data_IF_966542866793
#
_entry.id   IF_966542866793
#
_cell.length_a   1.000
_cell.length_b   1.000
_cell.length_c   1.000
_cell.angle_alpha   90.00
_cell.angle_beta   90.00
_cell.angle_gamma   90.00
#
_symmetry.space_group_name_H-M   'P 1'
#
loop_
_entity.id
_entity.type
_entity.pdbx_description
1 polymer ?
#
# COMPACT_ATOMS: atom_id res chain seq x y z
N UNK A 1 -16.92 34.28 -19.13
CA UNK A 1 -15.74 34.65 -18.33
C UNK A 1 -15.50 33.49 -17.31
N UNK A 2 -14.44 32.59 -17.78
CA UNK A 2 -14.43 32.08 -17.08
C UNK A 2 -13.24 32.11 -16.22
N UNK A 3 -13.25 32.54 -14.64
CA UNK A 3 -12.11 32.57 -13.87
C UNK A 3 -11.33 31.39 -13.74
N UNK A 4 -10.25 31.65 -14.28
CA UNK A 4 -8.74 30.89 -14.22
C UNK A 4 -8.45 30.99 -12.26
N UNK A 5 -8.73 29.85 -11.63
CA UNK A 5 -8.46 29.99 -10.16
C UNK A 5 -7.31 29.81 -10.49
N UNK A 6 -6.44 30.73 -10.30
CA UNK A 6 -4.89 30.66 -9.89
C UNK A 6 -4.26 29.68 -9.15
N UNK A 7 -4.75 28.12 -9.23
CA UNK A 7 -3.86 27.47 -7.94
C UNK A 7 -2.14 27.15 -7.88
N UNK A 8 -1.76 28.24 -7.06
CA UNK A 8 -0.41 28.52 -6.53
C UNK A 8 0.16 27.23 -6.33
N UNK A 9 0.68 26.74 -7.79
CA UNK A 9 1.61 25.36 -7.75
C UNK A 9 2.02 25.21 -6.29
N UNK A 10 1.96 24.85 -5.38
CA UNK A 10 2.69 24.31 -4.15
C UNK A 10 3.40 23.44 -4.31
N UNK A 11 5.03 23.75 -4.36
CA UNK A 11 5.85 22.53 -4.49
C UNK A 11 5.66 21.40 -2.87
N UNK A 12 5.26 20.10 -2.67
CA UNK A 12 5.10 19.39 -1.84
C UNK A 12 6.50 18.57 -1.96
N UNK A 13 6.95 18.59 -0.20
CA UNK A 13 8.16 17.51 0.02
C UNK A 13 7.40 16.52 0.74
N UNK A 14 7.51 15.50 0.16
CA UNK A 14 6.80 14.07 0.33
C UNK A 14 7.61 13.38 1.08
N UNK A 15 7.62 12.79 2.45
CA UNK A 15 8.33 11.32 2.83
C UNK A 15 7.77 10.04 2.42
N UNK A 16 7.49 9.47 2.32
CA UNK A 16 7.29 7.92 2.07
C UNK A 16 7.47 6.80 2.53
N UNK A 17 7.23 6.51 3.63
CA UNK A 17 7.67 4.76 4.15
C UNK A 17 7.38 3.63 3.15
N UNK A 18 8.40 2.98 2.26
CA UNK A 18 8.50 1.48 1.52
C UNK A 18 8.21 0.55 2.67
N UNK A 19 7.04 -0.35 2.41
CA UNK A 19 6.68 -1.96 3.16
C UNK A 19 6.77 -2.77 2.23
N UNK A 20 7.42 -3.04 1.41
CA UNK A 20 7.92 -3.79 0.17
C UNK A 20 6.91 -5.46 0.40
N UNK A 21 6.91 -6.06 1.83
CA UNK A 21 6.48 -7.12 1.85
C UNK A 21 6.91 -8.28 1.61
N UNK A 22 6.48 -9.34 1.35
CA UNK A 22 6.84 -10.62 1.08
C UNK A 22 5.93 -11.01 -0.22
N UNK A 23 6.19 -12.25 -0.74
CA UNK A 23 6.03 -12.62 -2.10
C UNK A 23 6.80 -11.59 -3.33
N UNK A 24 5.46 -11.41 -4.04
CA UNK A 24 5.86 -10.28 -5.27
C UNK A 24 5.77 -8.88 -4.61
N UNK A 25 5.86 -8.48 -3.41
CA UNK A 25 5.69 -7.17 -2.86
C UNK A 25 6.76 -6.67 -3.28
N UNK A 26 8.01 -6.51 -3.04
CA UNK A 26 9.46 -5.95 -3.74
C UNK A 26 8.68 -5.43 -5.06
N UNK A 27 8.38 -6.45 -6.12
CA UNK A 27 8.41 -6.01 -7.28
C UNK A 27 7.47 -4.65 -7.18
N UNK A 28 6.06 -5.38 -6.92
CA UNK A 28 5.71 -4.55 -7.39
C UNK A 28 5.22 -2.94 -6.95
N UNK A 29 6.16 -3.12 -5.29
CA UNK A 29 6.37 -1.76 -5.02
C UNK A 29 7.31 -0.87 -5.58
N UNK A 30 8.34 -1.91 -6.29
CA UNK A 30 8.96 -1.07 -7.04
C UNK A 30 8.81 -0.13 -8.32
N UNK A 31 7.86 -0.61 -8.97
CA UNK A 31 6.93 -0.17 -9.64
C UNK A 31 6.03 0.93 -9.32
N UNK A 32 5.55 0.96 -7.93
CA UNK A 32 4.86 1.89 -7.46
C UNK A 32 5.87 2.88 -6.96
N UNK A 33 7.05 2.48 -6.35
CA UNK A 33 7.87 4.30 -6.35
C UNK A 33 8.01 4.73 -7.84
N UNK A 34 8.94 4.02 -8.95
CA UNK A 34 8.56 4.33 -9.86
C UNK A 34 7.35 5.59 -10.84
N UNK A 35 6.24 5.05 -10.42
CA UNK A 35 4.92 5.65 -10.88
C UNK A 35 5.01 7.26 -9.79
N UNK A 36 4.84 6.74 -8.96
CA UNK A 36 5.36 7.94 -7.90
C UNK A 36 6.50 9.13 -8.22
N UNK A 37 7.03 8.83 -8.17
CA UNK A 37 8.88 9.40 -8.76
C UNK A 37 8.29 10.08 -9.86
N UNK A 38 7.57 9.62 -10.90
CA UNK A 38 7.48 10.00 -12.27
C UNK A 38 6.31 11.02 -11.94
N UNK A 39 5.05 10.90 -11.52
CA UNK A 39 3.96 11.93 -10.99
C UNK A 39 4.60 13.39 -10.17
N UNK A 40 5.38 13.11 -9.33
CA UNK A 40 5.79 13.84 -8.28
C UNK A 40 6.76 15.12 -9.18
N UNK A 41 7.78 14.34 -10.36
CA UNK A 41 8.25 15.63 -11.31
C UNK A 41 7.49 16.00 -11.99
N UNK A 42 6.76 15.21 -12.86
CA UNK A 42 6.03 16.06 -13.68
C UNK A 42 5.00 17.05 -13.43
N UNK A 43 4.64 16.60 -11.62
CA UNK A 43 3.85 18.18 -11.01
C UNK A 43 4.91 19.29 -10.13
N UNK A 44 6.03 18.57 -10.46
CA UNK A 44 7.30 19.78 -9.84
C UNK A 44 7.10 19.20 -8.19
N UNK A 45 6.82 18.15 -7.75
CA UNK A 45 6.95 17.92 -6.01
C UNK A 45 8.54 16.75 -5.76
N UNK A 46 9.05 17.16 -4.88
CA UNK A 46 9.70 16.13 -4.22
C UNK A 46 9.67 15.39 -3.35
N UNK A 47 9.59 13.97 -3.47
CA UNK A 47 9.62 12.55 -3.10
C UNK A 47 10.72 12.10 -2.77
N UNK A 48 10.63 11.57 -1.23
CA UNK A 48 11.63 11.14 -0.74
C UNK A 48 11.33 9.42 -0.19
N UNK A 49 12.07 8.49 -0.07
CA UNK A 49 11.94 6.90 0.36
C UNK A 49 12.60 6.70 1.26
N UNK A 50 12.00 5.81 2.43
CA UNK A 50 12.84 5.06 3.53
C UNK A 50 12.28 3.65 3.16
N UNK A 51 12.99 2.71 3.18
CA UNK A 51 12.46 1.75 2.91
C UNK A 51 12.64 0.36 4.27
N UNK A 52 11.33 -0.09 5.56
CA UNK A 52 11.81 -0.64 6.25
C UNK A 52 11.07 -2.12 6.23
N UNK A 53 11.72 -3.39 7.35
CA UNK A 53 11.06 -4.62 6.85
C UNK A 53 9.59 -4.81 7.59
N UNK A 54 8.66 -5.29 6.56
CA UNK A 54 7.23 -6.05 7.06
C UNK A 54 7.31 -7.71 6.96
N UNK A 55 6.17 -8.01 7.36
CA UNK A 55 5.64 -9.47 6.91
C UNK A 55 6.54 -10.62 7.58
N UNK A 56 6.55 -11.75 6.60
CA UNK A 56 7.11 -12.71 6.71
C UNK A 56 8.83 -12.23 6.65
N UNK A 57 9.06 -11.98 5.77
CA UNK A 57 10.84 -11.13 5.93
C UNK A 57 10.92 -10.67 7.09
N UNK A 58 10.31 -9.57 8.04
CA UNK A 58 10.56 -9.51 9.36
C UNK A 58 10.59 -10.11 9.91
N UNK A 59 9.79 -11.29 9.85
CA UNK A 59 9.68 -12.24 10.72
C UNK A 59 10.89 -13.05 10.63
N UNK A 60 11.55 -13.63 9.49
CA UNK A 60 12.57 -14.53 9.51
C UNK A 60 13.95 -13.63 10.02
N UNK A 61 14.28 -12.12 9.53
CA UNK A 61 15.27 -11.64 10.24
C UNK A 61 15.22 -10.98 11.87
N UNK A 62 14.08 -10.85 12.48
CA UNK A 62 14.07 -9.91 13.81
C UNK A 62 12.81 -10.91 14.73
N UNK A 63 12.02 -11.48 14.06
CA UNK A 63 10.95 -12.69 14.74
C UNK A 63 9.91 -11.78 14.89
N UNK A 64 9.85 -10.70 14.27
CA UNK A 64 8.29 -9.69 14.85
C UNK A 64 8.35 -9.14 13.33
N UNK A 65 6.63 -9.34 12.55
CA UNK A 65 5.86 -9.06 11.21
C UNK A 65 5.96 -7.43 11.28
N UNK A 66 6.24 -6.63 12.17
CA UNK A 66 6.03 -5.25 12.42
C UNK A 66 7.49 -4.83 13.02
N UNK A 67 8.19 -4.55 13.07
CA UNK A 67 9.00 -4.40 14.41
C UNK A 67 8.82 -3.17 14.55
N UNK A 68 9.73 -2.64 15.43
CA UNK A 68 9.38 -0.84 16.22
C UNK A 68 10.39 -0.42 15.79
N UNK A 69 11.45 -0.31 14.64
CA UNK A 69 12.06 0.17 13.95
C UNK A 69 11.38 0.72 12.32
N UNK A 70 10.71 -0.26 12.26
CA UNK A 70 9.25 -0.19 10.91
C UNK A 70 8.58 1.11 11.58
N UNK A 71 7.71 0.78 12.88
CA UNK A 71 6.84 1.78 13.30
C UNK A 71 7.50 2.96 12.87
N UNK A 72 8.78 3.33 13.56
CA UNK A 72 9.61 4.66 13.28
C UNK A 72 9.49 5.63 12.09
N UNK A 73 9.58 4.59 11.03
CA UNK A 73 9.94 5.20 9.93
C UNK A 73 8.20 5.00 9.14
N UNK A 74 7.77 4.55 9.79
CA UNK A 74 6.15 4.58 9.20
C UNK A 74 5.89 6.19 9.98
N UNK A 75 6.17 6.45 11.19
CA UNK A 75 5.70 7.33 12.03
C UNK A 75 5.99 8.79 11.22
N UNK A 76 7.54 8.85 11.13
CA UNK A 76 8.29 9.88 10.61
C UNK A 76 7.23 10.51 8.87
N UNK A 77 7.08 9.68 8.30
CA UNK A 77 6.24 9.83 6.94
C UNK A 77 5.00 10.31 6.66
N UNK A 78 4.83 10.82 5.70
CA UNK A 78 3.37 11.96 5.38
C UNK A 78 2.47 10.35 4.67
N UNK A 79 3.06 9.25 4.14
CA UNK A 79 2.16 8.33 4.09
C UNK A 79 3.12 6.84 3.77
N UNK A 80 2.21 5.77 3.63
CA UNK A 80 3.11 4.44 3.83
C UNK A 80 2.73 3.86 2.10
N UNK A 81 3.47 3.68 1.14
CA UNK A 81 3.31 2.31 0.57
C UNK A 81 3.23 1.28 0.89
N UNK A 82 2.53 0.43 1.03
CA UNK A 82 2.51 -0.50 1.99
C UNK A 82 2.12 -1.76 0.33
N UNK A 83 2.72 -3.01 0.75
CA UNK A 83 2.28 -3.95 -0.80
C UNK A 83 1.94 -5.07 0.07
N UNK A 84 2.51 -6.52 -0.48
CA UNK A 84 1.68 -7.60 -0.38
C UNK A 84 2.59 -7.95 1.46
N UNK A 85 1.49 -8.64 1.55
CA UNK A 85 2.04 -9.44 3.13
C UNK A 85 1.63 -10.98 2.78
N UNK A 86 2.40 -11.81 3.38
CA UNK A 86 2.02 -13.46 3.52
C UNK A 86 2.83 -14.33 3.00
N UNK A 87 2.97 -14.77 3.40
CA UNK A 87 3.72 -16.35 2.87
C UNK A 87 3.52 -17.47 2.93
N UNK A 88 3.24 -18.46 1.92
CA UNK A 88 2.46 -20.36 2.24
C UNK A 88 3.32 -20.94 3.75
N UNK A 89 4.61 -20.40 3.77
CA UNK A 89 5.13 -21.70 4.43
C UNK A 89 4.63 -20.99 6.08
N UNK A 90 3.45 -19.76 6.32
CA UNK A 90 2.68 -19.79 7.54
C UNK A 90 1.66 -20.12 7.47
N UNK A 91 1.04 -20.42 6.59
CA UNK A 91 -0.44 -20.66 5.72
C UNK A 91 -0.98 -22.28 6.35
N UNK A 92 0.32 -23.42 6.44
CA UNK A 92 0.00 -24.62 6.70
C UNK A 92 0.93 -24.75 8.06
N UNK A 93 1.53 -24.12 8.91
CA UNK A 93 2.23 -24.54 10.08
C UNK A 93 1.18 -23.90 11.15
N UNK A 94 0.72 -24.81 11.87
CA UNK A 94 -0.31 -25.20 12.99
C UNK A 94 0.79 -24.52 14.33
N UNK A 95 2.31 -23.92 14.55
CA UNK A 95 3.18 -24.11 15.14
C UNK A 95 3.66 -22.47 15.14
N UNK A 96 3.43 -22.06 14.12
CA UNK A 96 3.84 -20.86 14.02
C UNK A 96 2.97 -19.38 15.01
N UNK A 97 4.02 -19.24 15.86
CA UNK A 97 3.78 -18.55 17.41
C UNK A 97 3.04 -16.83 16.04
N UNK A 98 3.68 -16.54 15.51
CA UNK A 98 3.50 -15.27 14.82
C UNK A 98 3.33 -15.45 13.36
N UNK A 99 2.32 -14.54 12.84
CA UNK A 99 1.91 -14.78 11.52
C UNK A 99 2.45 -13.48 10.35
N UNK A 100 2.32 -13.51 8.98
CA UNK A 100 2.70 -11.78 8.24
C UNK A 100 1.65 -10.73 8.81
N UNK A 101 0.44 -11.48 8.67
CA UNK A 101 -0.96 -10.51 8.40
C UNK A 101 -0.95 -9.82 10.08
N UNK A 102 -0.41 -10.51 11.05
CA UNK A 102 -0.40 -9.81 12.35
C UNK A 102 -0.23 -8.14 12.33
N UNK A 103 1.45 -8.29 11.23
CA UNK A 103 2.39 -7.15 10.93
C UNK A 103 1.42 -6.11 10.39
N UNK A 104 0.01 -6.37 9.27
CA UNK A 104 -0.77 -5.60 8.97
C UNK A 104 -1.55 -4.81 10.29
N UNK A 105 -2.51 -5.79 11.16
CA UNK A 105 -2.70 -5.58 12.04
C UNK A 105 -2.47 -4.48 13.48
N UNK A 106 -0.95 -4.91 13.09
CA UNK A 106 -0.61 -3.91 14.28
C UNK A 106 0.27 -2.66 13.96
N UNK A 107 0.22 -2.41 12.31
CA UNK A 107 0.39 -1.46 12.09
C UNK A 107 -0.53 -0.20 11.96
N UNK A 108 -1.80 -0.66 11.57
CA UNK A 108 -3.28 -0.30 11.49
C UNK A 108 -3.13 0.54 12.73
N UNK A 109 -3.08 -0.42 14.27
CA UNK A 109 -3.70 -0.37 15.18
C UNK A 109 -2.47 0.82 15.95
N UNK A 110 -0.89 0.91 15.80
CA UNK A 110 -0.44 1.92 15.80
C UNK A 110 -0.29 2.85 15.42
N UNK A 111 -0.85 3.30 14.21
CA UNK A 111 -0.61 3.94 13.16
C UNK A 111 -2.08 5.06 13.12
N UNK A 112 -3.15 4.24 14.32
CA UNK A 112 -4.37 4.71 14.25
C UNK A 112 -5.28 5.00 13.06
N UNK A 113 -5.30 4.51 12.36
CA UNK A 113 -5.72 3.93 11.36
C UNK A 113 -7.07 3.45 11.25
N UNK A 114 -8.10 4.54 11.25
CA UNK A 114 -9.71 4.30 11.19
C UNK A 114 -10.37 4.08 10.76
N UNK A 115 -10.27 4.60 9.01
CA UNK A 115 -10.77 3.59 8.05
C UNK A 115 -9.89 2.87 6.68
N UNK A 116 -10.79 2.10 6.20
CA UNK A 116 -10.36 1.18 5.21
C UNK A 116 -11.12 1.49 3.84
N UNK A 117 -10.61 1.84 3.27
CA UNK A 117 -11.45 2.63 1.94
C UNK A 117 -10.96 1.74 0.37
N UNK A 118 -11.98 1.03 0.01
CA UNK A 118 -11.61 0.16 -0.81
C UNK A 118 -12.44 0.52 -2.40
N UNK A 119 -11.99 1.38 -3.50
CA UNK A 119 -12.59 1.52 -4.57
C UNK A 119 -12.78 0.05 -5.39
N UNK A 120 -14.13 0.06 -5.51
CA UNK A 120 -14.32 -1.04 -6.87
C UNK A 120 -14.64 -0.38 -7.63
N UNK A 121 -14.56 -0.98 -9.36
CA UNK A 121 -14.96 0.03 -10.28
C UNK A 121 -15.04 -1.59 -11.47
N UNK A 122 -15.76 -1.68 -12.03
CA UNK A 122 -15.48 -2.89 -13.19
C UNK A 122 -15.22 -2.24 -14.62
N UNK A 123 -13.88 -2.62 -15.16
CA UNK A 123 -13.98 -2.56 -16.05
C UNK A 123 -14.50 -3.38 -17.60
N UNK A 124 -15.02 -2.56 -18.50
CA UNK A 124 -15.55 -2.91 -19.46
C UNK A 124 -15.18 -4.27 -20.28
N UNK A 125 -13.24 -4.09 -20.50
CA UNK A 125 -12.58 -5.36 -21.10
C UNK A 125 -13.05 -6.58 -20.08
N UNK A 126 -12.73 -6.20 -18.74
CA UNK A 126 -13.23 -7.68 -17.87
C UNK A 126 -14.23 -8.03 -17.52
N UNK A 127 -15.55 -7.49 -17.61
CA UNK A 127 -16.99 -7.91 -17.34
C UNK A 127 -16.60 -9.39 -17.97
N UNK A 128 -16.37 -10.12 -18.47
CA UNK A 128 -16.66 -11.53 -19.48
C UNK A 128 -15.94 -12.30 -18.27
N UNK A 129 -14.67 -11.77 -17.42
CA UNK A 129 -14.14 -12.27 -16.65
C UNK A 129 -14.94 -12.64 -14.62
N UNK A 130 -16.23 -12.20 -14.63
CA UNK A 130 -16.79 -11.77 -13.56
C UNK A 130 -17.44 -13.03 -13.50
N UNK A 131 -17.53 -14.20 -11.75
CA UNK A 131 -18.65 -14.77 -11.79
C UNK A 131 -20.10 -14.67 -11.83
N UNK A 132 -19.92 -13.45 -12.13
CA UNK A 132 -21.40 -12.92 -11.77
C UNK A 132 -22.17 -12.32 -13.45
N UNK A 133 -23.15 -12.03 -13.58
CA UNK A 133 -24.11 -12.13 -14.93
C UNK A 133 -23.37 -10.67 -14.92
N UNK A 134 -23.45 -10.07 -16.20
CA UNK A 134 -22.56 -8.93 -16.90
C UNK A 134 -23.49 -7.91 -16.20
N UNK A 135 -24.85 -7.73 -16.58
CA UNK A 135 -26.24 -6.79 -16.32
C UNK A 135 -25.78 -6.10 -14.37
N UNK A 136 -25.21 -7.01 -13.70
CA UNK A 136 -24.84 -6.53 -11.79
C UNK A 136 -23.94 -6.64 -11.93
N UNK A 137 -22.37 -6.56 -13.05
CA UNK A 137 -21.62 -5.87 -12.97
C UNK A 137 -20.86 -4.58 -13.93
N UNK A 138 -21.68 -4.72 -14.87
CA UNK A 138 -21.40 -3.83 -15.82
C UNK A 138 -21.80 -2.30 -15.03
N UNK A 139 -20.63 -1.20 -15.49
CA UNK A 139 -20.48 0.06 -14.83
C UNK A 139 -20.79 -0.27 -13.07
N UNK A 140 -20.38 -1.15 -12.65
CA UNK A 140 -19.92 -1.07 -11.30
C UNK A 140 -18.94 -0.41 -10.74
N UNK A 141 -19.22 1.12 -10.13
CA UNK A 141 -18.24 2.19 -9.60
C UNK A 141 -19.00 2.54 -8.05
N UNK A 142 -18.11 2.38 -6.90
CA UNK A 142 -18.41 2.50 -5.85
C UNK A 142 -17.29 2.67 -4.96
N UNK A 143 -17.30 2.52 -3.60
CA UNK A 143 -16.42 2.52 -2.65
C UNK A 143 -17.00 2.30 -1.29
N UNK A 144 -16.47 0.72 -0.58
CA UNK A 144 -16.56 0.71 0.29
C UNK A 144 -15.90 1.06 1.21
#
# INVERSE_FOLDING_TARGET
MKTKTNISKRIMELKLAVLAGDGIGPEISAVGVDVMTAVCEKFGHNVSYKYALCGAHAIDEVGDPFPEETYQVCEEADAVLFSAVGDPKFDNDPTAKVRPEQGLLAMRKKLGLFANIRPVQTFKCLVHKSPLRAELVENADFIC
#
